data_IF_395097736313
#
_entry.id   IF_395097736313
#
_cell.length_a   1.000
_cell.length_b   1.000
_cell.length_c   1.000
_cell.angle_alpha   90.00
_cell.angle_beta   90.00
_cell.angle_gamma   90.00
#
_symmetry.space_group_name_H-M   'P 1'
#
loop_
_entity.id
_entity.type
_entity.pdbx_description
1 polymer ?
#
# COMPACT_ATOMS: atom_id res chain seq x y z
N UNK A 1 -5.60 1.16 -27.56
CA UNK A 1 -6.86 0.89 -27.75
C UNK A 1 -7.51 1.04 -25.80
N UNK A 2 -7.77 2.20 -25.45
CA UNK A 2 -8.46 2.16 -24.16
C UNK A 2 -9.82 1.87 -24.41
N UNK A 3 -10.32 0.24 -23.42
CA UNK A 3 -11.56 -0.24 -23.20
C UNK A 3 -12.79 1.02 -23.08
N UNK A 4 -13.80 1.05 -23.52
CA UNK A 4 -14.72 1.39 -23.90
C UNK A 4 -15.71 0.69 -23.01
N UNK A 5 -14.96 0.34 -21.42
CA UNK A 5 -16.02 -0.22 -20.52
C UNK A 5 -15.32 -0.27 -19.32
N UNK A 6 -15.73 -0.74 -18.01
CA UNK A 6 -15.39 -0.96 -16.70
C UNK A 6 -13.78 -1.68 -16.79
N UNK A 7 -12.94 -0.91 -16.59
CA UNK A 7 -11.15 -1.57 -16.66
C UNK A 7 -10.99 -1.80 -14.93
N UNK A 8 -9.70 -2.37 -15.07
CA UNK A 8 -9.05 -2.47 -14.07
C UNK A 8 -7.64 -2.35 -14.56
N UNK A 9 -6.81 -2.28 -13.54
CA UNK A 9 -5.38 -1.29 -13.42
C UNK A 9 -5.00 -2.42 -12.65
N UNK A 10 -3.24 -2.73 -13.28
CA UNK A 10 -3.02 -3.52 -12.37
C UNK A 10 -1.98 -2.06 -11.86
N UNK A 11 -1.93 -2.27 -10.80
CA UNK A 11 -0.94 -1.16 -10.02
C UNK A 11 0.15 -1.73 -9.11
N UNK A 12 1.41 -0.96 -9.18
CA UNK A 12 2.41 -1.51 -8.53
C UNK A 12 2.85 -0.42 -7.59
N UNK A 13 2.76 -0.89 -6.30
CA UNK A 13 2.59 -0.10 -5.14
C UNK A 13 4.43 -0.23 -4.50
N UNK A 14 4.89 0.53 -4.32
CA UNK A 14 6.16 0.66 -3.91
C UNK A 14 6.54 1.33 -2.69
N UNK A 15 7.05 1.08 -1.42
CA UNK A 15 7.45 1.71 -0.34
C UNK A 15 8.68 2.27 -0.97
N UNK A 16 8.83 3.51 -0.33
CA UNK A 16 9.81 4.54 -0.31
C UNK A 16 10.99 3.99 0.74
N UNK A 17 11.78 4.62 0.12
CA UNK A 17 13.44 4.62 1.05
C UNK A 17 13.76 3.38 1.80
N UNK A 18 12.48 2.35 1.68
CA UNK A 18 13.18 1.00 2.14
C UNK A 18 14.80 0.05 0.86
N UNK A 19 14.92 -0.47 1.43
CA UNK A 19 16.07 -1.41 0.81
C UNK A 19 16.37 -3.07 1.52
N UNK A 20 16.30 -4.00 0.65
CA UNK A 20 15.40 -4.40 -0.80
C UNK A 20 14.39 -3.83 -0.94
N UNK A 21 13.83 -3.59 -1.72
CA UNK A 21 12.77 -2.51 -2.19
C UNK A 21 11.25 -3.57 -1.39
N UNK A 22 11.02 -3.33 -0.75
CA UNK A 22 8.81 -4.19 -0.15
C UNK A 22 8.54 -3.17 -1.16
N UNK A 23 7.50 -4.30 -2.09
CA UNK A 23 6.23 -3.92 -2.97
C UNK A 23 5.19 -4.79 -3.45
N UNK A 24 4.53 -4.22 -3.68
CA UNK A 24 2.82 -5.01 -4.45
C UNK A 24 2.83 -4.97 -5.89
N UNK A 25 2.40 -6.14 -6.27
CA UNK A 25 1.26 -5.88 -7.60
C UNK A 25 -0.18 -6.10 -7.63
N UNK A 26 -1.14 -4.99 -7.68
CA UNK A 26 -2.05 -5.04 -7.17
C UNK A 26 -3.50 -4.82 -8.32
N UNK A 27 -4.52 -5.72 -8.47
CA UNK A 27 -5.35 -5.26 -9.69
C UNK A 27 -6.85 -4.79 -8.89
N UNK A 28 -6.92 -3.58 -9.12
CA UNK A 28 -7.91 -3.01 -8.53
C UNK A 28 -9.17 -2.52 -9.92
N UNK A 29 -10.33 -1.84 -9.98
CA UNK A 29 -11.70 -1.40 -10.61
C UNK A 29 -11.25 -0.16 -10.79
N UNK A 30 -11.33 0.38 -12.10
CA UNK A 30 -11.16 2.06 -12.20
C UNK A 30 -11.97 2.79 -11.49
N UNK A 31 -13.56 2.29 -11.13
CA UNK A 31 -14.55 2.74 -10.49
C UNK A 31 -14.23 2.67 -9.11
N UNK A 32 -13.27 2.19 -8.14
CA UNK A 32 -12.71 2.22 -6.89
C UNK A 32 -12.85 3.50 -6.76
N UNK A 33 -13.48 4.09 -5.41
CA UNK A 33 -13.42 5.49 -5.00
C UNK A 33 -11.88 5.27 -3.82
N UNK A 34 -11.82 6.71 -3.75
CA UNK A 34 -10.43 6.40 -3.13
C UNK A 34 -9.89 5.94 -1.82
N UNK A 35 -11.30 6.33 -0.96
CA UNK A 35 -11.36 6.02 0.29
C UNK A 35 -11.48 4.03 0.22
N UNK A 36 -11.57 3.47 -0.61
CA UNK A 36 -11.76 1.99 -0.53
C UNK A 36 -10.13 1.53 -1.59
N UNK A 37 -9.61 2.63 -2.47
CA UNK A 37 -7.98 2.71 -2.38
C UNK A 37 -7.38 2.74 -1.53
N UNK A 38 -7.24 3.55 -0.22
CA UNK A 38 -6.70 3.44 0.49
C UNK A 38 -6.63 2.09 1.43
N UNK A 39 -8.08 1.89 1.83
CA UNK A 39 -7.94 0.50 2.28
C UNK A 39 -7.20 -0.73 1.74
N UNK A 40 -7.33 -0.71 0.76
CA UNK A 40 -6.92 -1.65 -0.54
C UNK A 40 -5.74 -1.68 0.01
N UNK A 41 -4.83 -1.26 -0.29
CA UNK A 41 -3.37 -0.31 -0.12
C UNK A 41 -3.10 -1.01 1.24
N UNK A 42 -3.65 -0.38 2.52
CA UNK A 42 -3.30 -0.74 4.27
C UNK A 42 -3.36 -2.40 4.23
N UNK A 43 -4.35 -3.03 3.34
CA UNK A 43 -4.49 -4.55 3.40
C UNK A 43 -3.19 -5.40 2.56
N UNK A 44 -3.20 -4.29 1.77
CA UNK A 44 -2.02 -4.91 0.50
C UNK A 44 -0.53 -4.78 1.17
N UNK A 45 -0.58 -3.88 2.21
CA UNK A 45 0.52 -3.97 3.15
C UNK A 45 0.91 -4.74 4.27
N UNK A 46 -0.47 -4.83 4.65
CA UNK A 46 -0.41 -5.64 5.86
C UNK A 46 -1.05 -5.17 7.22
N UNK A 47 -0.94 -3.55 6.77
CA UNK A 47 -1.36 -2.82 7.91
C UNK A 47 -2.85 -2.77 8.41
N UNK A 48 -3.51 -2.30 9.43
CA UNK A 48 -4.78 -2.31 10.19
C UNK A 48 -5.86 -1.18 9.72
N UNK A 49 -4.95 0.02 9.22
CA UNK A 49 -5.64 1.09 8.57
C UNK A 49 -6.11 2.04 9.92
N UNK A 50 -5.51 1.94 10.85
CA UNK A 50 -5.72 2.78 12.24
C UNK A 50 -5.22 4.40 11.83
N UNK A 51 -4.20 4.51 11.11
CA UNK A 51 -3.65 5.91 10.52
C UNK A 51 -4.06 6.76 9.77
N UNK A 52 -4.00 7.74 9.88
CA UNK A 52 -4.25 9.03 8.86
C UNK A 52 -3.18 8.63 7.32
N UNK A 53 -3.64 9.00 6.30
CA UNK A 53 -3.21 8.66 4.97
C UNK A 53 -3.88 9.52 4.26
N UNK A 54 -2.67 9.61 3.34
CA UNK A 54 -3.23 11.12 1.50
C UNK A 54 -2.59 10.68 0.32
N UNK A 55 -3.47 10.81 -0.72
CA UNK A 55 -2.80 10.50 -1.76
C UNK A 55 -2.31 12.31 -2.23
N UNK A 56 -1.20 12.34 -2.78
CA UNK A 56 -0.61 13.38 -3.40
C UNK A 56 -0.76 12.83 -4.94
N UNK A 57 -0.94 13.78 -5.75
CA UNK A 57 -1.41 13.72 -7.39
C UNK A 57 -0.73 14.78 -8.23
N UNK A 58 0.68 14.67 -7.68
CA UNK A 58 1.34 15.93 -8.80
C UNK A 58 1.02 17.10 -7.90
N UNK A 59 1.22 17.15 -6.62
CA UNK A 59 0.60 18.36 -5.87
C UNK A 59 -0.72 18.97 -5.64
N UNK A 60 -1.60 17.81 -6.07
CA UNK A 60 -3.07 17.17 -5.54
C UNK A 60 -3.70 17.05 -5.08
N UNK A 61 -3.51 17.26 -3.65
CA UNK A 61 -4.04 16.34 -2.12
C UNK A 61 -5.41 15.93 -2.09
N UNK A 62 -5.62 14.44 -2.01
CA UNK A 62 -6.61 14.02 -1.24
C UNK A 62 -6.84 13.47 -0.57
N UNK A 63 -7.65 13.62 0.65
CA UNK A 63 -7.91 12.70 2.27
C UNK A 63 -9.36 12.83 2.75
N UNK A 64 -9.28 12.50 3.88
CA UNK A 64 -10.54 12.63 4.71
C UNK A 64 -10.42 14.54 5.10
N UNK A 65 -11.76 14.85 4.74
CA UNK A 65 -12.08 15.99 4.78
C UNK A 65 -11.83 16.61 6.26
N UNK A 66 -10.57 17.91 6.23
CA UNK A 66 -10.38 18.13 7.95
C UNK A 66 -10.61 20.19 7.34
N UNK A 67 -11.24 20.64 8.79
CA UNK A 67 -12.20 21.80 8.25
C UNK A 67 -10.85 23.05 8.56
N UNK A 68 -9.67 22.47 8.58
CA UNK A 68 -8.21 23.59 9.17
C UNK A 68 -7.58 22.93 7.66
N UNK A 69 -7.79 22.08 6.82
CA UNK A 69 -6.88 22.25 5.62
C UNK A 69 -7.78 22.66 4.17
N UNK A 70 -8.05 23.52 3.55
CA UNK A 70 -8.76 24.67 2.94
C UNK A 70 -7.84 24.21 0.83
N UNK A 71 -7.05 23.27 1.51
CA UNK A 71 -5.98 22.62 0.37
C UNK A 71 -6.58 21.48 0.00
N UNK A 72 -7.43 20.37 0.81
CA UNK A 72 -7.29 19.14 1.11
C UNK A 72 -8.79 18.98 -0.01
N UNK A 73 -8.27 18.03 -1.40
CA UNK A 73 -9.91 17.59 -1.65
C UNK A 73 -10.61 15.98 -1.18
N UNK A 74 -11.49 16.27 -0.88
CA UNK A 74 -11.99 15.65 -0.07
C UNK A 74 -12.08 14.07 -1.35
N UNK A 75 -11.50 12.91 -1.11
CA UNK A 75 -11.11 11.60 -1.34
C UNK A 75 -12.29 10.68 -1.60
N UNK A 76 -13.21 10.99 -1.58
CA UNK A 76 -14.66 10.76 -1.94
C UNK A 76 -15.07 11.42 -3.31
N UNK A 77 -14.21 12.18 -3.77
CA UNK A 77 -15.17 13.12 -5.00
C UNK A 77 -14.21 12.19 -5.76
N UNK A 78 -12.90 11.45 -6.00
CA UNK A 78 -12.68 10.99 -6.48
C UNK A 78 -12.44 9.09 -6.44
N UNK A 79 -12.25 9.05 -7.96
CA UNK A 79 -12.21 7.03 -8.42
C UNK A 79 -10.66 6.80 -9.03
N UNK A 80 -10.24 5.46 -8.93
CA UNK A 80 -8.73 5.02 -9.61
C UNK A 80 -8.60 6.25 -10.83
N UNK A 81 -9.35 5.42 -11.61
CA UNK A 81 -9.78 6.50 -13.25
C UNK A 81 -9.42 7.83 -13.13
N UNK A 82 -10.03 8.53 -12.08
CA UNK A 82 -9.05 10.17 -12.24
C UNK A 82 -8.08 10.55 -12.01
N UNK A 83 -7.76 9.51 -11.15
CA UNK A 83 -6.22 10.08 -10.21
C UNK A 83 -5.11 9.35 -11.07
N UNK A 84 -5.11 7.97 -11.64
CA UNK A 84 -3.92 7.10 -12.34
C UNK A 84 -4.85 7.21 -13.76
N UNK A 85 -5.51 7.89 -14.92
CA UNK A 85 -6.28 7.53 -15.61
C UNK A 85 -5.13 6.76 -17.26
N UNK A 86 -4.22 6.57 -17.23
CA UNK A 86 -3.26 5.82 -18.42
C UNK A 86 -2.06 5.25 -17.75
N UNK A 87 -1.46 3.75 -18.77
CA UNK A 87 -0.30 3.57 -18.20
C UNK A 87 0.75 4.48 -18.04
N UNK A 88 1.80 4.57 -16.79
CA UNK A 88 2.59 5.56 -16.52
C UNK A 88 2.01 6.65 -15.79
N UNK A 89 0.39 6.51 -15.36
CA UNK A 89 0.19 7.14 -14.67
C UNK A 89 0.26 7.38 -12.83
N UNK A 90 0.83 7.95 -11.93
CA UNK A 90 1.91 7.84 -10.86
C UNK A 90 1.32 8.70 -10.05
N UNK A 91 0.87 8.34 -8.36
CA UNK A 91 0.52 9.27 -7.45
C UNK A 91 1.45 8.71 -6.19
N UNK A 92 1.64 9.36 -4.90
CA UNK A 92 2.40 9.49 -4.01
C UNK A 92 1.10 8.78 -2.95
N UNK A 93 1.15 7.93 -2.56
CA UNK A 93 0.28 7.41 -0.67
C UNK A 93 1.03 7.71 0.26
N UNK A 94 0.51 8.81 1.37
CA UNK A 94 1.15 8.28 2.57
C UNK A 94 0.54 7.94 3.14
N UNK A 95 0.85 7.01 4.49
CA UNK A 95 0.03 6.77 5.83
C UNK A 95 1.20 6.23 6.97
N UNK A 96 -0.01 6.75 7.83
CA UNK A 96 1.24 7.18 9.21
C UNK A 96 1.27 8.25 9.55
N UNK A 97 1.25 9.55 9.59
CA UNK A 97 1.96 11.01 9.69
C UNK A 97 2.88 10.54 10.67
N UNK A 98 2.73 10.05 11.44
CA UNK A 98 3.97 9.63 12.90
C UNK A 98 4.88 8.59 12.16
N UNK A 99 4.45 7.67 11.70
CA UNK A 99 5.90 6.61 10.82
C UNK A 99 6.21 7.69 9.88
N UNK A 100 5.15 7.91 8.78
CA UNK A 100 5.43 8.63 8.19
C UNK A 100 5.92 7.62 6.36
N UNK A 101 4.92 6.77 6.45
CA UNK A 101 4.88 5.69 5.01
C UNK A 101 5.09 6.43 4.15
N UNK A 102 5.87 6.16 3.23
CA UNK A 102 5.28 6.93 1.67
C UNK A 102 5.43 5.90 0.91
N UNK A 103 4.50 5.52 -0.31
CA UNK A 103 4.14 4.86 -1.35
C UNK A 103 4.55 5.95 -3.00
N UNK A 104 4.82 5.31 -3.96
CA UNK A 104 5.01 5.13 -5.49
C UNK A 104 3.99 4.45 -5.47
N UNK A 105 2.82 4.70 -6.25
CA UNK A 105 1.50 4.04 -6.67
C UNK A 105 1.51 4.14 -8.18
N UNK A 106 2.12 3.74 -9.35
CA UNK A 106 2.36 3.53 -10.38
C UNK A 106 0.90 2.46 -11.24
N UNK A 107 0.61 2.86 -12.22
CA UNK A 107 -0.48 2.25 -13.42
C UNK A 107 0.78 1.80 -14.46
N UNK A 108 1.13 0.05 -14.02
CA UNK A 108 1.33 -1.08 -15.45
C UNK A 108 0.56 -1.06 -16.16
N UNK A 109 -0.42 -1.65 -16.21
CA UNK A 109 -1.37 -2.28 -17.28
C UNK A 109 -2.78 -1.68 -17.44
N UNK A 110 -3.72 -1.29 -17.93
CA UNK A 110 -5.50 -1.06 -17.97
C UNK A 110 -6.17 -2.36 -18.64
N UNK A 111 -6.86 -2.87 -18.40
CA UNK A 111 -7.32 -4.24 -18.61
C UNK A 111 -8.80 -4.43 -19.15
N UNK A 112 -9.51 -4.88 -19.53
CA UNK A 112 -10.87 -5.51 -19.35
C UNK A 112 -10.46 -6.37 -18.06
N UNK A 113 -12.13 -6.16 -17.38
CA UNK A 113 -12.11 -7.47 -16.15
C UNK A 113 -12.36 -8.74 -16.82
N UNK A 114 -11.83 -9.89 -15.95
CA UNK A 114 -11.88 -10.62 -16.33
C UNK A 114 -13.44 -11.70 -15.71
N UNK A 115 -13.92 -12.09 -16.49
CA UNK A 115 -15.57 -12.97 -15.80
C UNK A 115 -15.30 -13.66 -14.91
N UNK A 116 -16.04 -13.58 -14.10
CA UNK A 116 -16.28 -14.23 -12.61
C UNK A 116 -15.24 -13.62 -11.94
N UNK A 117 -13.64 -13.29 -12.21
CA UNK A 117 -13.02 -13.04 -11.74
C UNK A 117 -13.05 -11.49 -10.07
N UNK A 118 -13.26 -11.86 -9.12
CA UNK A 118 -13.26 -10.80 -7.86
C UNK A 118 -11.78 -9.69 -7.67
N UNK A 119 -12.39 -8.50 -7.65
CA UNK A 119 -11.15 -7.45 -7.38
C UNK A 119 -10.82 -6.53 -6.14
N UNK A 120 -10.30 -6.54 -5.58
CA UNK A 120 -9.02 -6.41 -5.81
C UNK A 120 -8.50 -8.11 -5.52
N UNK A 121 -7.00 -7.97 -6.29
CA UNK A 121 -6.30 -9.25 -6.41
C UNK A 121 -4.78 -8.84 -6.56
N UNK A 122 -4.09 -8.95 -5.70
CA UNK A 122 -2.73 -9.10 -5.58
C UNK A 122 -1.82 -10.15 -6.16
N UNK A 123 -1.25 -10.19 -7.25
CA UNK A 123 -0.53 -11.03 -8.55
C UNK A 123 0.70 -11.28 -7.82
N UNK A 124 1.33 -10.26 -7.39
CA UNK A 124 2.89 -9.99 -6.76
C UNK A 124 3.43 -9.41 -5.80
N UNK A 125 4.70 -9.39 -5.46
CA UNK A 125 5.59 -8.32 -4.66
C UNK A 125 6.69 -9.22 -3.96
N UNK A 126 7.05 -8.80 -3.24
CA UNK A 126 8.15 -8.95 -2.56
C UNK A 126 8.58 -7.88 -1.36
N UNK A 127 9.18 -8.92 -0.40
CA UNK A 127 10.17 -8.33 1.23
C UNK A 127 8.91 -8.20 1.69
N UNK A 128 8.58 -8.00 2.88
CA UNK A 128 7.80 -8.43 4.58
C UNK A 128 7.47 -6.98 4.28
N UNK A 129 6.27 -6.22 4.46
CA UNK A 129 6.12 -4.87 4.95
C UNK A 129 6.16 -4.41 6.35
N UNK A 130 6.35 -3.37 6.21
CA UNK A 130 6.87 -2.42 7.69
C UNK A 130 5.88 -3.32 8.59
N UNK A 131 6.09 -3.70 10.04
CA UNK A 131 4.97 -3.91 11.20
C UNK A 131 4.08 -2.57 11.30
N UNK A 132 3.19 -2.30 11.49
CA UNK A 132 2.79 -1.21 12.52
C UNK A 132 2.95 -0.77 13.39
N UNK A 133 3.56 0.60 13.62
CA UNK A 133 4.07 1.54 14.33
C UNK A 133 5.97 0.92 14.74
N UNK A 134 6.54 0.67 14.10
CA UNK A 134 7.98 0.16 14.05
C UNK A 134 8.77 1.24 14.02
N UNK A 135 8.46 2.60 13.91
CA UNK A 135 9.11 3.50 14.13
C UNK A 135 9.59 4.25 12.66
N UNK A 136 9.13 4.25 11.76
CA UNK A 136 8.91 4.84 10.43
C UNK A 136 10.43 3.55 9.95
N UNK A 137 10.77 4.59 8.38
CA UNK A 137 12.20 4.15 8.05
C UNK A 137 13.09 3.12 8.99
N UNK A 138 13.49 4.50 9.52
CA UNK A 138 14.98 3.73 10.57
C UNK A 138 14.39 2.81 11.67
N UNK A 139 13.15 2.84 12.28
CA UNK A 139 12.24 1.41 12.96
C UNK A 139 12.57 0.52 12.25
N UNK A 140 12.06 0.26 11.32
CA UNK A 140 11.89 -0.96 10.08
C UNK A 140 13.60 -1.56 10.45
N UNK A 141 14.35 -0.71 9.37
CA UNK A 141 16.08 -1.03 8.97
C UNK A 141 16.34 -1.35 10.61
N UNK A 142 16.54 -0.98 11.70
CA UNK A 142 16.64 -0.96 12.92
C UNK A 142 16.14 -2.84 13.19
N UNK A 143 14.76 -3.08 13.00
CA UNK A 143 14.14 -4.24 13.32
C UNK A 143 14.99 -5.23 12.67
N UNK A 144 15.03 -4.95 10.94
CA UNK A 144 15.54 -6.19 9.89
C UNK A 144 16.90 -6.59 10.54
N UNK A 145 17.60 -5.35 10.92
CA UNK A 145 18.90 -5.80 11.24
C UNK A 145 19.28 -6.60 12.66
N UNK A 146 18.40 -6.56 13.10
CA UNK A 146 18.47 -7.14 14.65
C UNK A 146 18.03 -8.12 14.58
N UNK A 147 16.80 -8.70 13.83
CA UNK A 147 16.22 -10.10 13.63
C UNK A 147 17.34 -10.95 12.69
N UNK A 148 18.10 -9.89 12.21
CA UNK A 148 19.19 -10.93 10.91
C UNK A 148 19.97 -11.57 11.71
N UNK A 149 20.96 -10.73 13.12
CA UNK A 149 21.85 -11.31 14.39
C UNK A 149 21.36 -12.12 15.39
N UNK A 150 20.90 -13.12 15.53
CA UNK A 150 20.86 -13.94 16.67
C UNK A 150 21.35 -13.49 17.85
N UNK A 151 22.92 -13.02 17.48
CA UNK A 151 23.22 -12.23 18.70
C UNK A 151 23.41 -11.38 19.37
N UNK A 152 22.67 -10.56 18.18
CA UNK A 152 22.35 -8.63 18.94
C UNK A 152 21.58 -9.13 20.01
N UNK A 153 22.07 -7.72 21.70
CA UNK A 153 21.41 -7.53 22.34
C UNK A 153 19.80 -7.45 22.77
N UNK A 154 19.39 -6.57 21.48
CA UNK A 154 17.75 -6.49 21.44
C UNK A 154 17.32 -7.88 20.46
N UNK A 155 17.92 -8.57 20.07
CA UNK A 155 17.17 -10.28 19.20
C UNK A 155 15.71 -10.40 19.57
N UNK A 156 16.36 -10.96 21.02
CA UNK A 156 15.18 -11.53 21.71
C UNK A 156 13.70 -10.33 21.95
N UNK A 157 14.15 -9.39 22.60
CA UNK A 157 13.17 -8.36 23.15
C UNK A 157 12.20 -7.79 21.39
N UNK A 158 12.85 -7.64 19.85
CA UNK A 158 12.81 -7.48 19.17
C UNK A 158 12.04 -8.75 18.24
N UNK A 159 12.13 -9.71 18.55
CA UNK A 159 11.58 -10.50 18.06
C UNK A 159 9.98 -11.21 19.27
N UNK A 160 10.17 -10.58 20.21
CA UNK A 160 9.25 -10.49 20.77
C UNK A 160 8.13 -9.58 20.65
N UNK A 161 8.44 -8.57 20.24
CA UNK A 161 7.80 -7.69 19.85
C UNK A 161 7.02 -7.62 18.11
N UNK A 162 7.89 -7.62 16.92
CA UNK A 162 7.44 -8.03 16.13
C UNK A 162 6.43 -9.05 15.90
N UNK A 163 5.46 -8.97 14.64
CA UNK A 163 4.20 -9.91 14.80
C UNK A 163 5.03 -11.42 14.46
N UNK A 164 4.25 -12.60 15.46
CA UNK A 164 4.71 -13.84 15.40
C UNK A 164 5.20 -14.30 13.60
N UNK A 165 6.35 -14.93 13.77
CA UNK A 165 6.66 -15.42 12.54
C UNK A 165 7.27 -14.44 11.68
N UNK A 166 7.35 -13.32 11.74
CA UNK A 166 7.54 -12.15 11.18
C UNK A 166 9.15 -12.64 10.47
N UNK A 167 9.24 -12.46 9.10
CA UNK A 167 10.57 -12.92 8.45
C UNK A 167 10.65 -11.67 7.59
N UNK A 168 11.50 -10.67 7.41
CA UNK A 168 11.46 -9.49 6.46
C UNK A 168 11.70 -9.91 5.24
N UNK A 169 11.93 -11.24 4.97
CA UNK A 169 12.07 -11.70 3.79
C UNK A 169 10.96 -12.23 3.07
N UNK A 170 9.99 -12.38 3.47
CA UNK A 170 8.72 -13.22 3.44
C UNK A 170 7.47 -12.61 2.06
N UNK A 171 6.87 -12.92 1.28
CA UNK A 171 5.92 -12.51 0.58
C UNK A 171 5.39 -13.38 0.20
N UNK A 172 4.00 -13.29 0.89
CA UNK A 172 2.90 -14.42 0.29
C UNK A 172 1.83 -13.89 -0.40
N UNK A 173 1.14 -14.37 -1.49
CA UNK A 173 0.34 -13.54 -2.49
C UNK A 173 -0.78 -14.21 -1.91
N UNK A 174 -1.01 -15.23 -1.64
CA UNK A 174 -2.23 -16.56 -0.87
C UNK A 174 -2.57 -15.36 0.05
N UNK A 175 -1.81 -14.93 1.28
CA UNK A 175 -2.08 -14.48 2.38
C UNK A 175 -2.69 -12.89 2.19
N UNK A 176 -1.94 -12.60 1.16
CA UNK A 176 -2.36 -11.00 0.72
C UNK A 176 -3.53 -11.08 0.32
N UNK A 177 -3.96 -11.79 -0.21
CA UNK A 177 -5.33 -12.35 -0.95
C UNK A 177 -6.25 -12.66 -0.23
N UNK A 178 -5.96 -13.29 1.08
CA UNK A 178 -7.10 -14.07 1.82
C UNK A 178 -7.52 -12.33 2.58
N UNK A 179 -6.51 -11.38 3.02
CA UNK A 179 -6.61 -9.87 3.75
C UNK A 179 -7.76 -9.18 3.06
N UNK A 180 -7.40 -9.22 1.30
CA UNK A 180 -8.15 -8.35 0.32
C UNK A 180 -9.63 -9.15 0.15
N UNK A 181 -9.73 -10.58 0.23
CA UNK A 181 -11.02 -10.83 0.63
C UNK A 181 -11.88 -10.71 1.95
N UNK A 182 -11.45 -10.45 2.93
CA UNK A 182 -11.70 -11.00 4.29
C UNK A 182 -12.35 -9.16 4.65
N UNK A 183 -13.61 -9.13 4.13
CA UNK A 183 -14.60 -7.79 4.97
C UNK A 183 -15.45 -7.78 3.54
#
# INVERSE_FOLDING_TARGET
MIPFGPTVLVLRVSLRDVEPEVWRRVVVRSDTALPKLARILEQTMGWEGHHLHLFDVAGVLFGNPDEDADYLINEKAAKVRHVLPQIGSSLRWDYDFGDGWEHDVVTETIESPVDGQRYPICLDGAMACPPEDCGGVPGYDHLRAVLADQTHRDHRRLTEWAPTGFDATAFDTTDVNRRLRGR
#
